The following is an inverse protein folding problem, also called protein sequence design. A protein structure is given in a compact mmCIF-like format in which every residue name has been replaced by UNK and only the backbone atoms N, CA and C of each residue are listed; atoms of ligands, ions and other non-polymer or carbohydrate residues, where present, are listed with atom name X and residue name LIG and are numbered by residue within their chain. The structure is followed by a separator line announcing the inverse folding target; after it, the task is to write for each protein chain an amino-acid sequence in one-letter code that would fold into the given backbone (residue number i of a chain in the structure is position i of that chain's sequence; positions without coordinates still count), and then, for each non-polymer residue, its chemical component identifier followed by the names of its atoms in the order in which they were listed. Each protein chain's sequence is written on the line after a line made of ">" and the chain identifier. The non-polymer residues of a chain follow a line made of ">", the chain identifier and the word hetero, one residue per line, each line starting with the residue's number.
data_IF_375180417119
#
_entry.id   IF_375180417119
#
_cell.length_a   1.000
_cell.length_b   1.000
_cell.length_c   1.000
_cell.angle_alpha   90.00
_cell.angle_beta   90.00
_cell.angle_gamma   90.00
#
_symmetry.space_group_name_H-M   'P 1'
#
loop_
_entity.id
_entity.type
_entity.pdbx_description
1 polymer ?
#
# COMPACT_ATOMS: atom_id res chain seq x y z
N UNK A 1 -13.79 -30.25 -32.95
CA UNK A 1 -14.12 -29.33 -33.18
C UNK A 1 -13.44 -28.25 -31.59
N UNK A 2 -12.44 -27.69 -32.01
CA UNK A 2 -11.22 -26.94 -30.94
C UNK A 2 -12.21 -25.96 -30.59
N UNK A 3 -13.14 -25.83 -29.66
CA UNK A 3 -13.27 -24.34 -28.63
C UNK A 3 -12.32 -23.83 -28.13
N UNK A 4 -11.36 -22.79 -28.76
CA UNK A 4 -10.85 -22.03 -27.98
C UNK A 4 -11.28 -21.20 -27.06
N UNK A 5 -11.66 -21.79 -26.01
CA UNK A 5 -12.48 -20.49 -25.36
C UNK A 5 -11.29 -19.43 -24.71
N UNK A 6 -11.21 -18.32 -25.40
CA UNK A 6 -10.46 -17.30 -25.17
C UNK A 6 -11.00 -16.30 -23.86
N UNK A 7 -10.61 -16.65 -22.58
CA UNK A 7 -10.97 -15.87 -21.35
C UNK A 7 -10.95 -14.61 -21.53
N UNK A 8 -12.30 -13.86 -21.77
CA UNK A 8 -12.49 -12.44 -22.05
C UNK A 8 -11.16 -11.67 -21.06
N UNK A 9 -10.02 -10.81 -21.39
CA UNK A 9 -8.86 -10.39 -20.77
C UNK A 9 -9.50 -9.05 -19.94
N UNK A 10 -10.85 -8.45 -19.94
CA UNK A 10 -11.44 -7.66 -19.28
C UNK A 10 -11.75 -8.05 -17.56
N UNK A 11 -11.70 -9.50 -17.70
CA UNK A 11 -11.71 -9.78 -16.10
C UNK A 11 -10.46 -10.19 -15.18
N UNK A 12 -9.21 -10.03 -15.89
CA UNK A 12 -7.53 -9.89 -15.17
C UNK A 12 -7.64 -8.25 -15.12
N UNK A 13 -8.34 -7.67 -15.46
CA UNK A 13 -8.12 -5.95 -14.92
C UNK A 13 -8.44 -5.75 -13.84
N UNK A 14 -10.02 -6.09 -13.08
CA UNK A 14 -10.81 -5.63 -12.10
C UNK A 14 -9.41 -6.26 -10.93
N UNK A 15 -9.01 -7.08 -10.99
CA UNK A 15 -7.69 -7.42 -10.22
C UNK A 15 -6.72 -6.87 -9.85
N UNK A 16 -6.05 -5.88 -10.88
CA UNK A 16 -4.99 -5.06 -10.95
C UNK A 16 -5.39 -3.65 -10.17
N UNK A 17 -6.52 -3.34 -10.43
CA UNK A 17 -6.95 -1.83 -9.45
C UNK A 17 -6.65 -2.12 -8.27
N UNK A 18 -7.14 -2.97 -7.37
CA UNK A 18 -7.18 -3.76 -6.26
C UNK A 18 -5.96 -4.25 -5.48
N UNK A 19 -5.08 -4.99 -6.58
CA UNK A 19 -3.99 -5.39 -5.83
C UNK A 19 -2.85 -4.71 -6.18
N UNK A 20 -2.92 -3.21 -7.03
CA UNK A 20 -1.95 -2.25 -6.58
C UNK A 20 -2.37 -1.16 -5.03
N UNK A 21 -3.29 -1.63 -4.33
CA UNK A 21 -4.14 -0.87 -3.63
C UNK A 21 -3.53 -1.50 -2.41
N UNK A 22 -3.32 -2.80 -2.04
CA UNK A 22 -2.88 -3.38 -1.32
C UNK A 22 -1.88 -3.89 -1.03
N UNK A 23 -0.22 -3.37 -1.30
CA UNK A 23 1.15 -3.68 -1.82
C UNK A 23 1.55 -2.80 -0.51
N UNK A 24 0.18 -1.48 0.16
CA UNK A 24 1.26 -1.05 1.27
C UNK A 24 0.95 -1.68 2.86
N UNK A 25 2.28 -1.92 3.33
CA UNK A 25 2.41 -2.75 4.73
C UNK A 25 2.27 -2.02 5.72
N UNK A 26 2.44 -0.67 5.97
CA UNK A 26 2.10 0.42 6.93
C UNK A 26 0.56 1.32 5.89
N UNK A 27 -0.05 0.33 6.37
CA UNK A 27 -1.43 1.45 5.11
C UNK A 27 -1.75 3.05 5.86
N UNK A 28 -1.56 2.78 7.22
CA UNK A 28 -1.43 4.37 7.58
C UNK A 28 0.32 4.92 7.58
N UNK A 29 0.25 6.33 6.72
CA UNK A 29 1.17 7.28 6.18
C UNK A 29 1.47 8.28 7.31
N UNK A 30 2.64 8.44 7.52
CA UNK A 30 2.60 9.42 8.52
C UNK A 30 2.91 10.84 7.99
N UNK A 31 2.42 12.14 8.73
CA UNK A 31 2.74 13.43 8.12
C UNK A 31 4.87 13.38 8.26
N UNK A 32 5.24 12.94 8.83
CA UNK A 32 6.72 13.21 9.24
C UNK A 32 7.25 13.25 8.09
N UNK A 33 8.19 14.24 7.49
CA UNK A 33 9.05 14.25 6.51
C UNK A 33 10.59 13.38 6.70
N UNK A 34 11.16 13.39 5.98
CA UNK A 34 12.38 13.18 6.30
C UNK A 34 13.49 14.69 6.25
N UNK A 35 14.14 14.66 7.25
CA UNK A 35 15.37 15.44 7.40
C UNK A 35 16.07 16.12 5.97
N UNK A 36 16.54 17.68 5.64
CA UNK A 36 17.07 17.80 4.43
C UNK A 36 18.75 17.18 4.15
N UNK A 37 19.07 16.45 3.42
CA UNK A 37 20.07 15.67 2.89
C UNK A 37 20.50 14.37 3.28
N UNK A 38 19.27 13.96 3.90
CA UNK A 38 19.20 12.21 4.44
C UNK A 38 18.13 11.63 3.57
N UNK A 39 18.13 10.16 3.49
CA UNK A 39 17.60 9.44 3.08
C UNK A 39 17.23 8.51 3.51
N UNK A 40 15.45 7.51 3.55
CA UNK A 40 15.27 6.66 4.01
C UNK A 40 14.22 5.98 2.83
N UNK A 41 14.87 4.36 3.20
CA UNK A 41 14.75 3.38 2.36
C UNK A 41 13.35 2.89 3.24
N UNK A 42 12.31 2.65 2.50
CA UNK A 42 11.10 1.70 3.35
C UNK A 42 10.99 0.71 2.21
N UNK A 43 10.83 -0.67 2.54
CA UNK A 43 11.22 -1.51 1.67
C UNK A 43 10.31 -2.76 2.66
N UNK A 44 9.01 -3.09 1.46
CA UNK A 44 7.86 -4.10 2.00
C UNK A 44 9.19 -5.87 1.56
N UNK A 45 9.68 -6.06 2.23
CA UNK A 45 10.47 -7.31 1.68
C UNK A 45 9.91 -8.42 1.51
N UNK A 46 8.71 -8.82 1.95
CA UNK A 46 7.44 -9.79 1.69
C UNK A 46 6.44 -9.29 1.88
N UNK A 47 5.42 -9.53 1.34
CA UNK A 47 3.83 -8.79 1.53
C UNK A 47 3.08 -10.16 1.09
N UNK A 48 2.62 -10.71 1.51
CA UNK A 48 1.49 -12.34 1.08
C UNK A 48 -0.20 -11.96 1.15
N UNK A 49 -0.75 -12.14 0.17
CA UNK A 49 -2.66 -11.61 0.35
C UNK A 49 -3.15 -12.69 -0.31
N UNK A 50 -3.98 -13.58 0.91
CA UNK A 50 -4.49 -15.08 0.68
C UNK A 50 -6.09 -14.63 -0.03
N UNK A 51 -6.65 -15.40 -0.22
CA UNK A 51 -8.24 -15.57 -0.14
C UNK A 51 -8.36 -14.00 -0.66
N UNK A 52 -8.01 -13.34 -1.58
CA UNK A 52 -8.36 -12.32 -2.52
C UNK A 52 -9.58 -12.79 -3.44
N UNK A 53 -10.62 -12.34 -3.59
CA UNK A 53 -11.81 -12.66 -4.37
C UNK A 53 -11.58 -12.10 -5.31
N UNK A 54 -11.63 -12.61 -6.83
CA UNK A 54 -12.11 -11.50 -7.60
C UNK A 54 -13.45 -11.47 -7.89
N UNK A 55 -13.80 -11.26 -9.05
CA UNK A 55 -15.34 -10.68 -9.55
C UNK A 55 -15.80 -11.78 -10.04
N UNK A 56 -15.21 -12.99 -10.95
CA UNK A 56 -15.47 -14.26 -10.90
C UNK A 56 -16.01 -15.08 -9.63
N UNK A 57 -15.45 -14.91 -8.32
CA UNK A 57 -15.49 -15.74 -7.17
C UNK A 57 -14.87 -16.09 -6.83
N UNK A 58 -13.09 -16.82 -7.62
CA UNK A 58 -12.70 -17.51 -7.32
C UNK A 58 -11.47 -16.77 -6.31
N UNK A 59 -11.18 -17.86 -5.60
CA UNK A 59 -9.72 -17.56 -4.67
C UNK A 59 -8.32 -17.06 -5.86
N UNK A 60 -7.72 -16.14 -4.96
CA UNK A 60 -6.13 -15.65 -5.71
C UNK A 60 -5.41 -15.47 -4.57
N UNK A 61 -4.33 -15.46 -4.98
CA UNK A 61 -2.77 -15.31 -4.11
C UNK A 61 -2.48 -14.02 -4.70
N UNK A 62 -1.63 -13.08 -3.91
CA UNK A 62 -1.16 -12.07 -4.33
C UNK A 62 0.46 -12.05 -3.37
N UNK A 63 1.60 -11.63 -3.96
CA UNK A 63 2.90 -12.18 -3.23
C UNK A 63 3.29 -10.97 -3.82
N UNK A 64 4.09 -10.21 -3.27
CA UNK A 64 4.63 -8.73 -3.37
C UNK A 64 6.46 -8.78 -2.75
N UNK A 65 7.58 -8.52 -3.66
CA UNK A 65 8.67 -8.77 -3.42
C UNK A 65 9.25 -7.48 -3.25
N UNK A 66 10.02 -6.96 -2.77
CA UNK A 66 10.84 -5.81 -2.72
C UNK A 66 9.98 -4.62 -3.46
N UNK A 67 8.71 -4.01 -2.36
CA UNK A 67 7.72 -3.37 -2.57
C UNK A 67 8.92 -1.95 -1.67
N UNK A 68 9.38 -1.63 -2.89
CA UNK A 68 10.84 0.01 -2.09
C UNK A 68 10.75 1.20 -2.38
N UNK A 69 10.06 2.38 -1.22
CA UNK A 69 10.18 3.81 -1.63
C UNK A 69 11.81 4.45 -1.20
N UNK A 70 12.33 4.80 -1.77
CA UNK A 70 13.81 5.73 -1.85
C UNK A 70 13.19 7.26 -1.51
N UNK A 71 13.64 7.92 -0.20
CA UNK A 71 12.74 9.11 -0.09
C UNK A 71 14.12 9.88 0.35
N UNK A 72 13.87 11.56 -0.39
CA UNK A 72 14.73 12.26 0.33
C UNK A 72 14.72 13.44 0.79
N UNK A 73 14.52 13.76 1.83
CA UNK A 73 14.69 14.98 2.21
C UNK A 73 15.18 16.30 1.90
N UNK A 74 14.24 17.17 0.92
CA UNK A 74 14.37 18.72 0.53
C UNK A 74 14.32 19.81 1.39
N UNK A 75 13.43 20.04 2.19
CA UNK A 75 13.36 20.90 3.20
C UNK A 75 12.98 20.03 4.72
N UNK A 76 12.61 21.34 5.55
CA UNK A 76 12.83 20.79 6.92
C UNK A 76 10.96 19.77 6.57
N UNK A 77 9.86 20.53 6.16
CA UNK A 77 8.55 19.94 5.65
C UNK A 77 8.77 19.17 3.99
N UNK A 78 9.46 18.91 3.24
CA UNK A 78 9.18 18.57 2.10
C UNK A 78 9.74 17.82 2.17
N UNK A 79 9.46 16.26 1.59
CA UNK A 79 10.48 14.98 0.84
C UNK A 79 9.58 14.69 -0.03
N UNK A 80 10.54 14.14 -1.21
CA UNK A 80 10.15 13.32 -2.43
C UNK A 80 10.81 12.20 -2.00
N UNK A 81 9.89 11.10 -2.95
CA UNK A 81 9.49 9.56 -2.89
C UNK A 81 9.24 8.98 -4.19
N UNK A 82 10.69 8.37 -4.43
CA UNK A 82 10.47 7.36 -5.61
C UNK A 82 10.51 5.96 -4.92
N UNK A 83 9.20 5.01 -5.69
CA UNK A 83 9.10 3.95 -5.38
C UNK A 83 8.84 2.98 -6.78
N UNK A 84 8.84 1.67 -6.17
CA UNK A 84 8.35 0.61 -7.13
C UNK A 84 8.24 -0.81 -6.77
N UNK A 85 7.56 -1.73 -7.16
CA UNK A 85 7.29 -3.19 -6.66
C UNK A 85 8.36 -3.54 -7.68
N UNK A 86 9.56 -4.51 -7.01
CA UNK A 86 10.40 -5.16 -7.91
C UNK A 86 10.16 -6.62 -7.74
N UNK A 87 9.24 -7.00 -7.32
CA UNK A 87 8.54 -8.50 -8.22
C UNK A 87 6.91 -8.31 -7.62
N UNK A 88 5.86 -8.77 -8.57
CA UNK A 88 4.82 -8.94 -8.15
C UNK A 88 4.39 -10.34 -8.88
N UNK A 89 3.39 -11.20 -8.15
CA UNK A 89 3.07 -11.87 -8.69
C UNK A 89 1.84 -12.77 -8.45
N UNK A 90 0.87 -12.93 -9.22
CA UNK A 90 -0.36 -13.02 -8.70
C UNK A 90 -1.10 -14.40 -9.14
N UNK A 91 -1.84 -15.33 -8.64
CA UNK A 91 -2.37 -16.51 -8.65
C UNK A 91 -3.57 -16.24 -8.14
N UNK A 92 -4.49 -17.13 -9.47
CA UNK A 92 -5.59 -17.16 -9.53
C UNK A 92 -5.76 -18.67 -10.19
N UNK A 93 -6.98 -18.82 -9.51
CA UNK A 93 -7.70 -21.01 -9.04
C UNK A 93 -9.14 -20.43 -9.56
N UNK A 94 -9.29 -20.78 -10.73
CA UNK A 94 -10.70 -21.55 -11.36
C UNK A 94 -11.09 -22.77 -11.41
N UNK A 95 -11.86 -23.39 -10.29
CA UNK A 95 -12.21 -24.98 -10.37
C UNK A 95 -10.13 -25.35 -10.66
N UNK A 96 -10.14 -26.32 -11.79
CA UNK A 96 -8.85 -27.16 -12.28
C UNK A 96 -8.42 -26.10 -12.97
N UNK A 97 -8.52 -24.91 -13.34
CA UNK A 97 -7.73 -23.73 -13.86
C UNK A 97 -7.52 -23.14 -13.08
N UNK A 98 -5.35 -22.79 -12.98
CA UNK A 98 -4.89 -21.95 -12.57
C UNK A 98 -4.21 -20.80 -13.71
N UNK A 99 -4.51 -19.77 -13.16
CA UNK A 99 -3.61 -18.77 -14.25
C UNK A 99 -2.60 -18.11 -13.13
N UNK A 100 -1.55 -17.51 -13.91
CA UNK A 100 -0.35 -16.44 -12.99
C UNK A 100 0.09 -15.84 -13.59
N UNK A 101 -0.10 -14.50 -13.13
CA UNK A 101 0.75 -13.12 -13.89
C UNK A 101 1.79 -13.00 -13.00
N UNK A 102 3.16 -12.62 -12.94
CA UNK A 102 4.44 -11.67 -12.78
C UNK A 102 5.31 -11.07 -13.61
N UNK A 103 5.91 -10.42 -12.45
CA UNK A 103 6.70 -9.69 -13.40
C UNK A 103 7.11 -8.26 -11.89
N UNK A 104 7.70 -7.25 -12.67
CA UNK A 104 8.20 -6.26 -12.32
C UNK A 104 6.84 -5.40 -12.33
N UNK A 105 6.54 -4.20 -11.32
CA UNK A 105 5.31 -3.45 -10.94
C UNK A 105 5.74 -2.21 -11.36
N UNK A 106 4.86 -1.40 -10.96
CA UNK A 106 4.72 0.08 -11.39
C UNK A 106 5.67 1.29 -10.79
N UNK A 107 6.00 2.00 -11.48
CA UNK A 107 6.95 2.89 -9.99
C UNK A 107 6.20 4.15 -10.03
N UNK A 108 6.03 4.49 -8.63
CA UNK A 108 5.62 5.67 -8.15
C UNK A 108 6.62 7.08 -7.92
N UNK A 109 5.52 8.07 -8.40
CA UNK A 109 6.58 9.39 -7.60
C UNK A 109 5.92 10.01 -6.53
N UNK A 110 6.09 10.32 -5.48
CA UNK A 110 5.24 11.11 -4.29
C UNK A 110 5.77 12.46 -3.64
N UNK A 111 5.47 13.21 -3.03
CA UNK A 111 6.13 14.50 -2.90
C UNK A 111 5.46 14.58 -1.23
N UNK A 112 5.71 14.94 -0.22
CA UNK A 112 5.47 14.88 0.82
C UNK A 112 5.65 16.47 1.43
N UNK A 113 4.65 17.39 2.08
CA UNK A 113 4.60 18.42 2.32
C UNK A 113 4.11 18.59 3.83
N UNK A 114 4.50 18.64 4.77
CA UNK A 114 4.21 18.72 6.22
C UNK A 114 3.71 20.72 6.54
N UNK A 115 2.49 20.67 5.74
CA UNK A 115 2.08 22.13 5.67
C UNK A 115 1.40 22.50 7.26
N UNK A 116 1.32 21.67 8.60
CA UNK A 116 0.96 22.18 9.30
C UNK A 116 1.65 21.24 10.77
N UNK A 117 2.20 21.79 11.76
CA UNK A 117 3.02 21.06 12.85
C UNK A 117 2.84 22.10 14.31
N UNK A 118 2.81 21.53 15.27
CA UNK A 118 2.49 22.24 16.44
C UNK A 118 3.31 21.26 17.23
N UNK A 119 3.59 21.15 19.18
CA UNK A 119 4.45 20.52 19.65
C UNK A 119 4.18 19.26 19.77
N UNK A 120 2.99 18.77 19.37
CA UNK A 120 2.61 17.09 19.18
C UNK A 120 1.46 16.54 18.09
N UNK A 121 1.44 17.31 17.07
CA UNK A 121 0.62 17.20 16.26
C UNK A 121 1.40 17.64 14.60
N UNK A 122 0.73 16.91 13.47
CA UNK A 122 1.13 17.24 12.56
C UNK A 122 0.18 17.08 11.43
N UNK A 123 0.04 17.70 10.46
CA UNK A 123 -0.17 17.25 8.95
C UNK A 123 0.18 17.69 7.82
N UNK A 124 0.19 16.39 7.24
CA UNK A 124 0.86 16.52 5.76
C UNK A 124 -0.25 16.53 4.81
N UNK A 125 0.26 16.93 3.42
CA UNK A 125 -0.28 16.36 1.96
C UNK A 125 0.37 15.73 1.08
N UNK A 126 0.58 14.81 0.70
CA UNK A 126 0.69 14.28 -0.36
C UNK A 126 0.49 13.65 -1.60
N UNK A 127 0.64 14.73 -2.45
CA UNK A 127 0.45 14.34 -4.29
C UNK A 127 1.22 12.76 -4.36
N UNK A 128 0.70 12.03 -5.32
CA UNK A 128 1.32 11.26 -5.74
C UNK A 128 0.75 10.83 -7.61
N UNK A 129 1.57 9.99 -8.09
CA UNK A 129 1.57 9.43 -9.38
C UNK A 129 2.45 8.00 -9.60
N UNK A 130 1.31 7.43 -10.37
CA UNK A 130 1.81 5.60 -10.71
C UNK A 130 2.02 5.95 -12.33
N UNK A 131 3.02 5.07 -12.73
CA UNK A 131 3.54 5.29 -14.03
C UNK A 131 3.08 3.91 -14.31
N UNK A 132 2.46 3.38 -15.38
CA UNK A 132 2.41 2.22 -16.03
C UNK A 132 3.49 1.49 -16.67
N UNK A 133 4.73 1.33 -15.76
CA UNK A 133 6.28 0.51 -15.85
C UNK A 133 6.04 -0.84 -16.29
N UNK A 134 5.08 -1.31 -15.55
CA UNK A 134 4.81 -3.05 -15.44
C UNK A 134 4.73 -3.24 -16.67
N UNK A 135 5.30 -4.21 -17.13
CA UNK A 135 5.32 -4.75 -18.68
C UNK A 135 4.08 -5.28 -18.69
N UNK A 136 2.96 -5.22 -18.75
CA UNK A 136 1.21 -4.96 -19.17
C UNK A 136 0.94 -6.31 -18.27
N UNK A 137 1.55 -7.22 -17.40
CA UNK A 137 0.90 -8.68 -16.67
C UNK A 137 0.67 -8.33 -15.55
N UNK A 138 1.21 -7.40 -14.61
CA UNK A 138 1.21 -6.98 -13.44
C UNK A 138 0.38 -5.66 -12.90
N UNK A 139 -0.38 -4.59 -14.04
CA UNK A 139 -0.42 -3.31 -13.94
C UNK A 139 -1.97 -2.90 -14.46
N UNK A 140 -1.70 -1.61 -14.54
CA UNK A 140 -3.34 -1.15 -14.77
C UNK A 140 -3.05 -0.46 -15.76
N UNK A 141 -2.05 -0.70 -16.58
CA UNK A 141 -1.56 -0.02 -17.93
C UNK A 141 -1.65 1.44 -18.53
N UNK A 142 -2.30 2.76 -17.02
CA UNK A 142 -2.90 3.37 -17.48
C UNK A 142 -1.74 4.28 -16.14
N UNK A 143 -1.84 5.87 -16.18
CA UNK A 143 -1.18 6.53 -15.93
C UNK A 143 -2.17 6.88 -14.39
N UNK A 144 -2.18 6.45 -13.04
CA UNK A 144 -3.10 6.69 -11.82
C UNK A 144 -2.54 7.68 -11.11
N UNK A 145 -2.72 8.14 -10.19
CA UNK A 145 -2.22 9.00 -9.23
C UNK A 145 -3.45 9.69 -7.96
N UNK A 146 -3.02 10.23 -6.67
CA UNK A 146 -3.78 10.81 -5.94
C UNK A 146 -3.46 12.02 -4.79
N UNK A 147 -4.12 12.06 -3.88
CA UNK A 147 -3.86 12.82 -2.75
C UNK A 147 -3.78 12.19 -1.60
N UNK A 148 -3.13 11.94 -0.54
CA UNK A 148 -2.77 11.30 0.83
C UNK A 148 -3.04 12.41 1.46
N UNK A 149 -3.44 12.57 2.61
CA UNK A 149 -3.90 13.74 3.73
C UNK A 149 -3.42 12.66 4.75
N UNK A 150 -2.14 12.66 5.40
CA UNK A 150 -1.73 12.11 6.80
C UNK A 150 -1.68 13.17 7.92
N UNK A 151 -2.31 12.62 9.17
CA UNK A 151 -2.08 13.24 10.39
C UNK A 151 -1.62 12.58 11.49
N UNK A 152 -1.20 13.03 12.23
CA UNK A 152 -0.55 12.40 13.70
C UNK A 152 -0.94 13.16 14.96
N UNK A 153 -0.46 12.43 15.87
CA UNK A 153 -0.17 13.01 17.02
C UNK A 153 0.21 12.39 18.45
N UNK A 154 1.24 12.68 18.94
CA UNK A 154 2.28 12.07 19.65
C UNK A 154 1.60 12.33 21.02
N UNK A 155 1.89 11.04 21.98
CA UNK A 155 1.11 11.10 23.39
C UNK A 155 2.25 10.76 24.45
N UNK A 156 1.61 11.76 25.94
CA UNK A 156 2.92 11.49 26.82
C UNK A 156 2.72 9.51 26.61
N UNK A 157 3.94 9.73 27.46
CA UNK A 157 4.78 7.96 27.00
C UNK A 157 5.24 7.93 26.00
N UNK A 158 4.85 8.84 24.89
CA UNK A 158 5.87 7.77 23.47
C UNK A 158 5.03 7.02 22.51
N UNK A 159 3.68 6.97 22.99
CA UNK A 159 2.29 6.46 22.21
C UNK A 159 2.42 7.75 20.72
N UNK A 160 1.81 7.28 19.79
CA UNK A 160 1.58 7.79 18.70
C UNK A 160 -0.08 7.70 18.15
N UNK A 161 -0.74 8.19 17.90
CA UNK A 161 -1.88 8.01 16.80
C UNK A 161 -1.77 8.84 15.65
N UNK A 162 -2.11 7.97 14.72
CA UNK A 162 -1.92 8.32 13.07
C UNK A 162 -3.20 8.14 12.10
N UNK A 163 -4.06 9.13 11.46
CA UNK A 163 -4.72 9.03 10.79
C UNK A 163 -4.67 9.45 9.12
N UNK A 164 -5.44 9.15 8.19
CA UNK A 164 -4.87 9.69 6.61
C UNK A 164 -6.19 9.43 6.39
N UNK A 165 -6.51 10.21 5.40
CA UNK A 165 -7.27 9.88 4.27
C UNK A 165 -6.80 9.96 2.56
N UNK A 166 -7.14 9.65 1.87
CA UNK A 166 -6.46 9.30 0.87
C UNK A 166 -7.68 9.47 0.05
N UNK A 167 -7.52 9.42 -1.22
CA UNK A 167 -8.03 10.05 -3.06
C UNK A 167 -7.32 9.87 -4.07
N UNK A 168 -7.71 8.68 -4.71
CA UNK A 168 -7.01 8.23 -5.81
C UNK A 168 -8.12 8.05 -7.07
N UNK A 169 -7.57 8.41 -8.35
CA UNK A 169 -7.96 8.11 -9.25
C UNK A 169 -7.52 6.75 -9.91
N UNK A 170 -8.45 5.98 -10.29
CA UNK A 170 -7.95 4.27 -10.61
C UNK A 170 -8.46 4.24 -12.25
N UNK A 171 -7.69 3.63 -12.83
CA UNK A 171 -8.29 3.42 -14.56
C UNK A 171 -9.67 1.94 -13.71
N UNK A 172 -10.64 2.75 -14.62
CA UNK A 172 -11.91 1.81 -14.74
C UNK A 172 -12.15 0.81 -15.19
N UNK A 173 -12.96 -0.32 -15.19
CA UNK A 173 -12.44 -1.69 -15.57
C UNK A 173 -12.75 -1.45 -17.24
N UNK A 174 -13.72 -1.07 -17.48
CA UNK A 174 -13.75 -0.66 -18.63
C UNK A 174 -12.89 -0.23 -20.11
N UNK A 175 -11.95 0.28 -19.08
CA UNK A 175 -10.52 0.68 -19.62
C UNK A 175 -10.78 2.17 -20.72
N UNK A 176 -11.92 2.81 -20.11
CA UNK A 176 -12.47 3.67 -20.96
C UNK A 176 -12.37 5.67 -20.32
N UNK A 177 -12.10 5.05 -18.80
CA UNK A 177 -12.18 6.40 -17.59
C UNK A 177 -11.39 5.86 -16.27
N UNK A 178 -11.79 6.64 -15.41
CA UNK A 178 -11.52 6.99 -14.37
C UNK A 178 -12.55 6.47 -13.30
N UNK A 179 -12.11 5.82 -12.21
CA UNK A 179 -12.74 5.34 -10.85
C UNK A 179 -12.54 6.47 -10.09
N UNK A 180 -12.92 7.04 -9.00
CA UNK A 180 -12.39 7.64 -7.52
C UNK A 180 -12.67 6.25 -6.59
N UNK A 181 -11.28 6.35 -5.86
CA UNK A 181 -11.09 5.28 -4.74
C UNK A 181 -11.04 6.57 -3.42
N UNK A 182 -11.84 6.27 -2.53
CA UNK A 182 -12.16 6.58 -1.33
C UNK A 182 -11.44 6.25 -0.38
N UNK A 183 -9.59 6.25 0.25
CA UNK A 183 -9.64 5.63 1.59
C UNK A 183 -9.39 6.33 2.86
N UNK A 184 -9.49 5.69 3.54
CA UNK A 184 -8.99 6.22 4.88
C UNK A 184 -8.51 4.58 5.83
N UNK A 185 -7.51 5.35 6.97
CA UNK A 185 -6.89 4.26 7.93
C UNK A 185 -6.54 5.40 9.10
N UNK A 186 -6.54 4.28 10.01
CA UNK A 186 -5.69 4.92 11.70
C UNK A 186 -5.17 3.78 12.02
N UNK A 187 -3.74 4.15 12.73
CA UNK A 187 -3.22 3.81 13.24
C UNK A 187 -2.66 4.26 15.07
N UNK A 188 -2.56 3.28 16.22
CA UNK A 188 -1.97 3.65 17.45
C UNK A 188 -0.97 2.48 17.22
N UNK A 189 0.23 3.75 17.77
CA UNK A 189 2.09 2.83 18.19
C UNK A 189 1.78 3.26 19.35
N UNK A 190 2.51 2.39 20.38
CA UNK A 190 3.51 2.33 21.24
C UNK A 190 4.79 1.91 21.42
N UNK A 191 5.77 2.18 21.71
CA UNK A 191 6.96 2.08 22.27
C UNK A 191 6.72 0.91 23.33
N UNK A 192 7.41 -0.28 23.36
CA UNK A 192 7.69 -0.84 24.75
C UNK A 192 9.10 -0.95 25.87
N UNK A 193 10.07 -0.64 24.55
CA UNK A 193 11.40 -0.75 24.84
C UNK A 193 12.22 0.77 23.95
N UNK A 194 13.21 0.52 24.89
CA UNK A 194 14.01 0.99 23.01
C UNK A 194 14.37 0.53 21.68
N UNK A 195 13.80 -0.70 21.76
CA UNK A 195 14.58 -1.86 20.87
C UNK A 195 13.07 -2.18 20.68
N UNK A 196 11.98 -2.24 21.00
CA UNK A 196 10.73 -2.74 20.28
C UNK A 196 9.35 -1.85 20.05
N UNK A 197 8.46 -1.38 19.57
CA UNK A 197 7.68 -0.86 19.43
C UNK A 197 6.80 -1.79 18.47
N UNK A 198 5.07 -1.52 19.47
CA UNK A 198 4.14 -2.09 18.86
C UNK A 198 3.14 -1.36 18.40
N UNK A 199 2.32 -1.56 17.28
CA UNK A 199 0.97 -1.33 16.98
C UNK A 199 -0.18 -1.83 16.57
N UNK A 200 -1.22 -0.96 16.59
CA UNK A 200 -2.81 -1.65 15.55
C UNK A 200 -3.08 -0.77 14.72
N UNK A 201 -3.73 -1.28 13.13
CA UNK A 201 -4.15 -0.28 12.72
C UNK A 201 -5.61 -1.03 11.87
N UNK A 202 -6.34 0.02 11.67
CA UNK A 202 -7.64 -0.22 10.94
C UNK A 202 -7.51 0.79 9.56
N UNK A 203 -8.55 -0.24 8.45
CA UNK A 203 -8.05 0.58 7.28
C UNK A 203 -9.53 0.38 6.73
N UNK A 204 -10.20 1.37 5.90
CA UNK A 204 -11.45 1.27 4.74
C UNK A 204 -11.23 1.83 3.60
N UNK A 205 -11.60 1.20 2.80
CA UNK A 205 -11.80 2.02 0.92
C UNK A 205 -12.84 1.84 0.20
N UNK A 206 -13.51 2.40 -0.59
CA UNK A 206 -14.63 2.22 -1.83
C UNK A 206 -13.88 2.72 -2.79
N UNK A 207 -14.50 2.22 -3.91
CA UNK A 207 -14.62 2.55 -5.01
C UNK A 207 -16.14 3.43 -5.38
N UNK A 208 -16.01 4.25 -6.47
CA UNK A 208 -17.54 4.72 -6.84
C UNK A 208 -17.72 3.82 -7.96
N UNK A 209 -16.49 3.00 -8.65
CA UNK A 209 -16.90 1.94 -9.98
C UNK A 209 -17.85 0.82 -9.11
N UNK A 210 -18.42 0.96 -8.28
CA UNK A 210 -19.16 -0.13 -7.72
C UNK A 210 -18.48 -1.51 -7.02
N UNK A 211 -17.32 -1.97 -7.34
CA UNK A 211 -16.78 -2.67 -6.84
C UNK A 211 -16.97 -3.23 -4.97
N UNK A 212 -16.60 -4.03 -4.37
CA UNK A 212 -17.37 -3.94 -3.06
C UNK A 212 -16.25 -2.83 -2.20
N UNK A 213 -16.31 -2.29 -1.05
CA UNK A 213 -15.54 -2.06 -0.34
C UNK A 213 -14.31 -2.60 0.60
N UNK A 214 -13.74 -1.97 0.60
CA UNK A 214 -11.95 -3.09 1.41
C UNK A 214 -12.20 -2.62 2.61
N UNK A 215 -11.94 -3.59 3.70
CA UNK A 215 -11.73 -3.18 5.00
C UNK A 215 -10.89 -4.32 5.76
N UNK A 216 -9.54 -3.44 6.58
CA UNK A 216 -8.62 -4.39 7.03
C UNK A 216 -8.50 -4.23 8.12
N UNK A 217 -8.07 -5.44 9.66
CA UNK A 217 -8.11 -4.70 10.24
C UNK A 217 -6.75 -5.64 10.97
N UNK A 218 -5.48 -4.75 11.36
CA UNK A 218 -3.81 -5.71 11.52
C UNK A 218 -3.13 -4.90 12.71
N UNK A 219 -2.04 -5.78 12.81
CA UNK A 219 -1.19 -4.95 13.60
C UNK A 219 0.41 -5.46 13.44
N UNK A 220 1.10 -4.69 14.24
CA UNK A 220 3.02 -5.56 13.98
C UNK A 220 3.78 -5.19 15.27
N UNK A 221 4.97 -5.28 15.29
CA UNK A 221 5.56 -4.99 15.81
C UNK A 221 7.22 -4.87 15.24
N UNK A 222 7.55 -3.43 15.53
CA UNK A 222 8.79 -2.54 15.03
C UNK A 222 10.49 -3.00 15.75
N UNK A 223 10.89 -3.91 15.30
CA UNK A 223 12.28 -4.16 15.96
C UNK A 223 13.58 -3.33 15.43
N UNK A 224 13.43 -2.10 16.40
CA UNK A 224 14.85 -1.18 15.75
C UNK A 224 16.24 -1.99 16.46
N UNK A 225 16.79 -2.22 15.52
CA UNK A 225 18.51 -2.66 15.35
C UNK A 225 19.17 -1.60 15.87
N UNK A 226 19.27 -0.63 15.07
CA UNK A 226 19.88 0.68 15.52
C UNK A 226 18.96 2.26 15.48
N UNK A 227 19.39 3.33 15.53
CA UNK A 227 18.82 4.52 14.98
C UNK A 227 18.42 4.83 13.77
N UNK A 228 19.08 4.42 13.27
CA UNK A 228 18.78 4.42 11.68
C UNK A 228 18.01 3.08 10.65
N UNK A 229 18.03 1.94 11.63
CA UNK A 229 17.88 0.65 10.68
C UNK A 229 16.73 -0.23 11.99
N UNK A 230 15.69 -0.49 11.23
CA UNK A 230 14.61 -1.52 11.87
C UNK A 230 13.72 -2.40 11.04
N UNK A 231 13.80 -3.67 11.64
CA UNK A 231 12.60 -4.30 10.90
C UNK A 231 10.90 -4.46 11.40
N UNK A 232 10.20 -4.80 10.59
CA UNK A 232 8.67 -4.35 11.19
C UNK A 232 7.93 -6.37 10.68
N UNK A 233 7.42 -6.06 11.43
CA UNK A 233 6.49 -7.71 11.14
C UNK A 233 5.25 -7.66 11.81
N UNK A 234 4.17 -7.54 10.59
CA UNK A 234 2.68 -7.06 10.83
C UNK A 234 2.11 -8.09 10.07
N UNK A 235 0.69 -8.53 10.47
CA UNK A 235 -0.38 -9.43 9.96
C UNK A 235 -1.82 -8.47 10.05
N UNK A 236 -2.42 -8.45 8.85
CA UNK A 236 -3.28 -8.14 8.30
C UNK A 236 -4.65 -8.83 8.25
N UNK A 237 -5.98 -8.84 8.78
CA UNK A 237 -7.10 -9.98 8.16
C UNK A 237 -7.85 -9.11 7.57
N UNK A 238 -8.51 -9.17 6.31
CA UNK A 238 -9.69 -8.85 5.88
C UNK A 238 -11.15 -9.04 6.69
N UNK A 239 -11.96 -7.68 7.26
CA UNK A 239 -12.85 -7.74 7.14
C UNK A 239 -14.51 -7.46 6.16
N UNK A 240 -13.56 -7.69 5.31
CA UNK A 240 -14.80 -7.60 3.77
C UNK A 240 -14.52 -8.43 2.55
N UNK A 241 -15.28 -9.11 1.99
CA UNK A 241 -15.20 -9.58 0.76
C UNK A 241 -14.03 -9.13 -0.71
N UNK A 242 -13.92 -7.74 -0.41
CA UNK A 242 -13.23 -6.85 -1.61
C UNK A 242 -11.66 -6.89 -0.90
N UNK A 243 -11.63 -6.97 0.69
CA UNK A 243 -10.03 -6.92 1.03
C UNK A 243 -9.87 -8.51 1.32
N UNK A 244 -7.89 -9.12 1.40
CA UNK A 244 -7.41 -10.12 1.58
C UNK A 244 -7.98 -10.88 2.85
N UNK A 245 -7.87 -11.93 2.87
CA UNK A 245 -8.38 -12.99 4.09
C UNK A 245 -7.67 -12.46 5.29
N UNK A 246 -6.20 -12.25 4.61
CA UNK A 246 -4.93 -12.75 5.45
C UNK A 246 -3.74 -11.84 4.50
N UNK A 247 -3.11 -11.34 5.31
CA UNK A 247 -1.85 -10.12 4.53
C UNK A 247 -0.86 -10.27 5.78
N UNK A 248 0.38 -11.56 5.74
CA UNK A 248 1.46 -11.11 6.21
C UNK A 248 2.40 -10.15 5.72
N UNK A 249 3.31 -9.01 6.49
CA UNK A 249 3.99 -8.83 5.68
C UNK A 249 5.42 -8.42 6.30
N UNK A 250 6.76 -8.34 6.15
CA UNK A 250 8.24 -8.97 6.40
C UNK A 250 8.61 -7.13 6.18
N UNK A 251 8.81 -6.37 6.37
CA UNK A 251 9.43 -4.67 6.20
C UNK A 251 10.45 -4.55 6.87
N UNK A 252 11.41 -3.79 6.37
CA UNK A 252 12.56 -2.85 6.54
C UNK A 252 12.60 -1.52 6.59
N UNK A 253 13.51 -1.01 7.26
CA UNK A 253 13.51 0.87 7.02
C UNK A 253 14.31 1.33 7.45
N UNK A 254 15.82 1.56 6.55
CA UNK A 254 17.01 2.37 6.51
C UNK A 254 16.83 3.43 6.51
N UNK A 255 17.73 4.40 7.17
CA UNK A 255 17.83 5.99 7.23
C UNK A 255 19.45 5.69 6.87
N UNK A 256 19.57 6.88 6.28
CA UNK A 256 21.32 7.18 5.97
C UNK A 256 21.52 8.80 5.86
#
# INVERSE_FOLDING_TARGET
>A
MNFSASVPRRLALLLLGLAALVARAQVTESPETVKPGHFLIKMDAVSIQTNLHDSAGGPSTAVAVGTTFLTAGLMDDLDVQVGADMYVSQKYERGTFTDRNSGFGDVYFRTKWTFWRDERSAVAVMPFVRLPTSGGHVGNRAVEGGLIVPWATYLPGGGSFTAMGEWDWVRNDAGNGYDAFLYASGAFQQPLTGLLTVYGEIAAGKSSGGAPWVGTIGGGAQVHLSSVFSWDFALYRGLSRGAPGWNPVVRLKWGF
#
